data_IF_279204358791
#
_entry.id   IF_279204358791
#
_cell.length_a   1.000
_cell.length_b   1.000
_cell.length_c   1.000
_cell.angle_alpha   90.00
_cell.angle_beta   90.00
_cell.angle_gamma   90.00
#
_symmetry.space_group_name_H-M   'P 1'
#
loop_
_entity.id
_entity.type
_entity.pdbx_description
1 polymer ?
#
# COMPACT_ATOMS: atom_id res chain seq x y z
N UNK A 1 -25.85 15.97 2.31
CA UNK A 1 -24.71 16.10 3.89
C UNK A 1 -23.14 15.82 3.71
N UNK A 2 -22.73 17.41 4.85
CA UNK A 2 -20.89 17.63 4.51
C UNK A 2 -20.88 16.03 5.02
N UNK A 3 -19.53 15.74 4.18
CA UNK A 3 -19.26 14.21 4.77
C UNK A 3 -17.92 14.48 5.71
N UNK A 4 -17.46 13.89 6.52
CA UNK A 4 -16.86 14.27 7.38
C UNK A 4 -15.63 13.96 7.62
N UNK A 5 -14.43 14.78 7.27
CA UNK A 5 -12.90 14.46 6.54
C UNK A 5 -12.70 13.40 7.75
N UNK A 6 -11.92 11.93 6.17
CA UNK A 6 -11.63 10.73 6.83
C UNK A 6 -10.12 11.74 7.56
N UNK A 7 -9.59 10.57 8.32
CA UNK A 7 -8.62 10.72 9.38
C UNK A 7 -7.22 9.12 9.27
N UNK A 8 -6.31 9.99 9.46
CA UNK A 8 -5.28 8.75 9.26
C UNK A 8 -5.31 7.85 10.54
N UNK A 9 -5.35 6.30 10.67
CA UNK A 9 -5.84 5.15 11.00
C UNK A 9 -4.54 5.08 12.13
N UNK A 10 -4.93 4.01 13.14
CA UNK A 10 -3.97 4.09 14.44
C UNK A 10 -3.06 2.82 13.62
N UNK A 11 -2.18 2.46 14.13
CA UNK A 11 -0.89 1.47 14.17
C UNK A 11 0.08 0.87 15.33
N UNK A 12 0.73 -0.01 15.11
CA UNK A 12 0.97 -0.99 16.61
C UNK A 12 2.49 0.23 17.03
N UNK A 13 2.47 0.57 18.21
CA UNK A 13 3.26 1.28 19.07
C UNK A 13 4.42 0.74 19.79
N UNK A 14 4.01 -0.17 19.51
CA UNK A 14 5.75 -1.16 20.42
C UNK A 14 6.90 -1.00 19.81
N UNK A 15 7.58 -1.27 20.90
CA UNK A 15 8.95 -0.73 20.11
C UNK A 15 9.94 -2.17 19.40
N UNK A 16 9.48 -3.40 19.84
CA UNK A 16 10.20 -4.54 18.90
C UNK A 16 9.02 -5.35 18.21
N UNK A 17 9.69 -6.27 18.00
CA UNK A 17 8.59 -7.14 17.13
C UNK A 17 8.20 -8.33 17.76
N UNK A 18 7.43 -9.52 17.32
CA UNK A 18 7.58 -10.46 18.54
C UNK A 18 8.78 -11.37 18.19
N UNK A 19 9.78 -10.82 17.41
CA UNK A 19 10.98 -11.74 17.30
C UNK A 19 11.97 -11.07 17.70
N UNK A 20 11.76 -9.47 18.46
CA UNK A 20 12.73 -8.92 19.07
C UNK A 20 13.22 -7.65 18.66
N UNK A 21 12.99 -7.69 16.61
CA UNK A 21 13.78 -6.98 15.84
C UNK A 21 13.33 -5.52 16.50
N UNK A 22 13.93 -4.07 15.90
CA UNK A 22 13.74 -3.28 15.85
C UNK A 22 12.04 -2.32 15.17
N UNK A 23 11.01 -2.37 15.68
CA UNK A 23 9.63 -1.65 15.34
C UNK A 23 9.61 -0.84 14.84
N UNK A 24 8.67 -0.29 14.21
CA UNK A 24 8.51 0.74 13.61
C UNK A 24 7.13 1.87 14.44
N UNK A 25 7.50 2.42 15.15
CA UNK A 25 6.48 3.59 15.62
C UNK A 25 5.85 4.69 14.59
N UNK A 26 6.11 4.74 13.15
CA UNK A 26 5.83 5.58 12.75
C UNK A 26 5.83 5.32 11.08
N UNK A 27 5.08 6.15 10.04
CA UNK A 27 5.27 6.00 8.95
C UNK A 27 6.58 6.48 8.02
N UNK A 28 7.00 5.93 7.10
CA UNK A 28 8.21 6.35 6.80
C UNK A 28 8.43 5.83 5.47
N UNK A 29 9.92 6.61 4.24
CA UNK A 29 9.85 6.09 3.35
C UNK A 29 11.15 5.34 3.00
N UNK A 30 11.97 4.99 4.81
CA UNK A 30 13.05 4.15 4.33
C UNK A 30 12.49 2.81 4.05
N UNK A 31 13.61 1.85 3.53
CA UNK A 31 13.11 0.54 3.15
C UNK A 31 13.00 -0.33 4.34
N UNK A 32 12.68 -1.19 4.25
CA UNK A 32 12.11 -2.36 5.52
C UNK A 32 11.91 -3.55 5.17
N UNK A 33 12.58 -4.05 6.53
CA UNK A 33 11.67 -5.83 6.35
C UNK A 33 10.93 -6.16 6.79
N UNK A 34 9.95 -6.77 6.70
CA UNK A 34 8.99 -7.75 6.76
C UNK A 34 9.42 -9.12 7.68
N UNK A 35 8.65 -9.13 8.34
CA UNK A 35 9.02 -11.10 9.19
C UNK A 35 7.37 -11.58 9.38
N UNK A 36 7.51 -12.74 8.96
CA UNK A 36 6.31 -13.79 8.98
C UNK A 36 6.04 -13.75 10.35
N UNK A 37 4.48 -14.23 10.87
CA UNK A 37 4.65 -14.80 12.18
C UNK A 37 3.69 -16.44 11.83
N UNK A 38 3.56 -16.87 10.37
CA UNK A 38 4.15 -18.09 9.78
C UNK A 38 5.11 -18.56 9.19
N UNK A 39 5.74 -19.51 9.17
CA UNK A 39 6.62 -19.94 8.22
C UNK A 39 6.73 -20.00 6.53
N UNK A 40 7.57 -19.01 6.20
CA UNK A 40 7.49 -18.93 5.08
C UNK A 40 8.14 -19.97 4.79
N UNK A 41 7.57 -20.95 3.43
CA UNK A 41 8.22 -22.02 3.35
C UNK A 41 9.87 -21.81 2.83
N UNK A 42 11.34 -22.60 3.07
CA UNK A 42 11.95 -22.21 2.37
C UNK A 42 12.01 -22.77 0.84
N UNK A 43 12.86 -21.24 0.18
CA UNK A 43 13.16 -21.44 -1.74
C UNK A 43 12.89 -23.00 -1.79
N UNK A 44 14.21 -23.90 -1.07
CA UNK A 44 14.79 -25.13 -1.57
C UNK A 44 13.81 -26.31 -1.63
N UNK A 45 12.73 -25.78 -0.63
CA UNK A 45 11.37 -27.01 -0.61
C UNK A 45 10.20 -26.60 -1.78
N UNK A 46 10.45 -25.47 -2.10
CA UNK A 46 9.24 -25.96 -3.46
C UNK A 46 10.09 -26.66 -4.90
N UNK A 47 9.10 -26.83 -5.37
CA UNK A 47 9.18 -28.19 -6.68
C UNK A 47 10.07 -26.60 -7.84
N UNK A 48 10.68 -27.43 -8.89
CA UNK A 48 11.29 -26.65 -9.55
C UNK A 48 10.12 -25.81 -10.66
N UNK A 49 8.93 -25.68 -10.87
CA UNK A 49 8.23 -25.23 -11.23
C UNK A 49 7.83 -24.47 -10.48
N UNK A 50 7.46 -24.41 -9.58
CA UNK A 50 7.56 -23.34 -8.39
C UNK A 50 8.17 -22.71 -8.34
N UNK A 51 9.73 -22.70 -7.99
CA UNK A 51 10.50 -21.70 -8.14
C UNK A 51 10.83 -21.24 -8.90
N UNK A 52 10.56 -21.62 -10.39
CA UNK A 52 10.45 -20.72 -11.94
C UNK A 52 9.49 -19.86 -11.81
N UNK A 53 8.33 -20.33 -10.99
CA UNK A 53 7.23 -19.34 -11.04
C UNK A 53 7.28 -18.04 -10.53
N UNK A 54 7.71 -18.05 -8.84
CA UNK A 54 8.78 -17.43 -7.71
C UNK A 54 9.35 -16.26 -8.35
N UNK A 55 10.59 -16.77 -9.87
CA UNK A 55 11.75 -16.41 -10.16
C UNK A 55 11.30 -15.87 -11.11
N UNK A 56 10.26 -15.41 -12.09
CA UNK A 56 9.28 -14.72 -13.34
C UNK A 56 8.66 -13.31 -12.85
N UNK A 57 8.69 -13.91 -11.39
CA UNK A 57 7.64 -12.23 -10.03
C UNK A 57 8.40 -12.04 -9.79
N UNK A 58 9.84 -12.53 -9.76
CA UNK A 58 10.96 -11.38 -8.66
C UNK A 58 10.47 -11.58 -7.17
N UNK A 59 10.07 -12.61 -6.50
CA UNK A 59 9.53 -12.97 -5.55
C UNK A 59 10.47 -14.44 -4.68
N UNK A 60 11.35 -14.84 -4.88
CA UNK A 60 12.32 -15.55 -4.75
C UNK A 60 12.61 -15.09 -3.09
N UNK A 61 13.16 -13.84 -2.93
CA UNK A 61 13.93 -13.70 -1.32
C UNK A 61 12.74 -13.25 -1.02
N UNK A 62 11.57 -13.07 -1.26
CA UNK A 62 10.33 -12.30 -0.22
C UNK A 62 10.11 -13.43 0.65
N UNK A 63 10.29 -13.52 2.15
CA UNK A 63 9.44 -14.06 2.99
C UNK A 63 7.92 -14.24 2.97
N UNK A 64 7.19 -12.78 2.77
CA UNK A 64 6.16 -13.03 2.58
C UNK A 64 5.42 -13.77 1.22
N UNK A 65 6.48 -13.43 0.36
CA UNK A 65 5.59 -14.04 -1.28
C UNK A 65 5.61 -15.74 -1.35
N UNK A 66 6.66 -15.93 -0.50
CA UNK A 66 7.12 -17.03 -0.21
C UNK A 66 5.91 -18.27 1.07
N UNK A 67 5.75 -17.09 2.13
CA UNK A 67 4.42 -17.77 2.62
C UNK A 67 2.96 -17.57 1.78
N UNK A 68 2.89 -17.04 1.48
CA UNK A 68 1.67 -16.84 0.01
C UNK A 68 1.56 -17.81 -1.34
N UNK A 69 2.99 -18.36 -1.34
CA UNK A 69 3.20 -18.89 -2.26
C UNK A 69 2.79 -20.91 -1.87
N UNK A 70 2.82 -20.69 -0.73
CA UNK A 70 1.90 -22.21 -0.13
C UNK A 70 0.71 -22.50 -0.90
N UNK A 71 -0.18 -21.78 -1.28
CA UNK A 71 -1.22 -21.82 -2.35
C UNK A 71 -0.90 -20.68 -3.36
N UNK A 72 0.20 -21.36 -4.22
CA UNK A 72 0.74 -20.76 -5.93
C UNK A 72 -0.04 -20.04 -6.78
N UNK A 73 -1.17 -21.26 -7.03
CA UNK A 73 -1.88 -20.35 -8.10
C UNK A 73 -2.95 -19.15 -7.62
N UNK A 74 -3.11 -19.07 -6.01
CA UNK A 74 -3.70 -17.73 -5.67
C UNK A 74 -2.69 -16.48 -5.86
N UNK A 75 -1.67 -16.99 -5.29
CA UNK A 75 -0.19 -15.99 -5.20
C UNK A 75 -0.33 -15.30 -6.76
N UNK A 76 -0.29 -16.33 -7.98
CA UNK A 76 -0.50 -16.05 -9.30
C UNK A 76 -1.70 -14.81 -9.85
N UNK A 77 -2.59 -15.13 -9.56
CA UNK A 77 -3.80 -14.70 -9.70
C UNK A 77 -3.60 -13.07 -8.57
N UNK A 78 -3.31 -13.13 -7.68
CA UNK A 78 -2.88 -11.73 -6.94
C UNK A 78 -1.97 -11.14 -7.99
N UNK A 79 -0.85 -11.55 -8.12
CA UNK A 79 0.59 -10.76 -8.71
C UNK A 79 -0.01 -9.97 -9.97
N UNK A 80 -0.79 -10.86 -11.23
CA UNK A 80 -1.44 -10.55 -12.26
C UNK A 80 -2.43 -9.30 -11.98
N UNK A 81 -3.02 -9.62 -10.99
CA UNK A 81 -4.13 -8.16 -10.42
C UNK A 81 -3.13 -7.04 -10.27
N UNK A 82 -2.47 -6.97 -9.06
CA UNK A 82 -1.14 -5.81 -8.95
C UNK A 82 -0.58 -5.32 -10.35
N UNK A 83 -0.07 -6.55 -11.26
CA UNK A 83 0.89 -6.03 -12.31
C UNK A 83 -0.37 -5.18 -13.38
N UNK A 84 -1.22 -5.84 -13.26
CA UNK A 84 -2.40 -5.13 -14.60
C UNK A 84 -3.14 -3.49 -13.68
N UNK A 85 -2.60 -3.38 -12.33
CA UNK A 85 -3.26 -1.90 -11.74
C UNK A 85 -2.22 -1.27 -11.76
N UNK A 86 -0.79 -1.83 -11.95
CA UNK A 86 0.96 -0.52 -11.61
C UNK A 86 1.12 -0.33 -13.14
N UNK A 87 1.21 -1.21 -13.87
CA UNK A 87 1.96 -1.38 -15.57
C UNK A 87 1.05 -1.32 -16.87
N UNK A 88 -0.24 -1.16 -16.79
CA UNK A 88 -1.28 -0.80 -17.90
C UNK A 88 -0.71 0.47 -18.58
N UNK A 89 -1.39 0.56 -19.77
CA UNK A 89 -0.96 1.85 -20.36
C UNK A 89 -2.31 2.75 -20.48
N UNK A 90 -2.29 4.20 -20.19
CA UNK A 90 -3.43 4.92 -20.29
C UNK A 90 -4.23 5.25 -19.13
N UNK A 91 -5.04 5.93 -18.92
CA UNK A 91 -5.78 5.84 -17.19
C UNK A 91 -4.85 6.99 -16.52
N UNK A 92 -5.05 6.47 -14.93
CA UNK A 92 -4.73 7.17 -14.02
C UNK A 92 -2.79 6.83 -14.07
N UNK A 93 -2.17 8.13 -14.20
CA UNK A 93 -1.02 7.83 -13.85
C UNK A 93 0.09 6.71 -12.58
N UNK A 94 0.76 5.94 -12.79
CA UNK A 94 1.21 5.11 -12.14
C UNK A 94 1.95 6.16 -10.39
N UNK A 95 2.32 6.65 -10.68
CA UNK A 95 2.55 7.58 -9.40
C UNK A 95 1.52 7.89 -8.78
N UNK A 96 0.25 8.02 -8.85
CA UNK A 96 -1.13 8.47 -8.55
C UNK A 96 -2.08 7.42 -7.92
N UNK A 97 -1.41 6.25 -8.99
CA UNK A 97 -1.83 4.53 -8.51
C UNK A 97 -1.00 4.44 -7.17
N UNK A 98 0.41 4.54 -6.90
CA UNK A 98 1.14 4.43 -6.02
C UNK A 98 1.12 5.40 -4.60
N UNK A 99 0.51 6.42 -4.96
CA UNK A 99 -0.06 7.51 -3.88
C UNK A 99 -1.69 6.59 -3.19
N UNK A 100 -2.47 6.22 -4.32
CA UNK A 100 -3.85 5.70 -3.55
C UNK A 100 -3.09 4.39 -2.60
N UNK A 101 -2.23 3.46 -3.11
CA UNK A 101 -1.90 2.63 -2.47
C UNK A 101 -1.35 2.95 -1.03
N UNK A 102 -0.52 4.21 -0.82
CA UNK A 102 0.31 4.64 0.27
C UNK A 102 -0.95 5.17 1.13
N UNK A 103 -1.85 6.10 0.88
CA UNK A 103 -3.29 6.86 1.75
C UNK A 103 -3.48 5.26 2.19
N UNK A 104 -4.14 4.31 1.54
CA UNK A 104 -5.12 3.31 2.05
C UNK A 104 -4.27 2.80 2.83
N UNK A 105 -2.78 2.21 2.76
CA UNK A 105 -1.85 1.46 3.43
C UNK A 105 -1.90 2.83 4.91
N UNK A 106 -1.69 4.01 4.93
CA UNK A 106 -1.88 4.59 6.28
C UNK A 106 -3.20 4.68 6.88
N UNK A 107 -4.37 4.45 6.12
CA UNK A 107 -5.40 4.50 6.78
C UNK A 107 -5.40 3.08 7.37
N UNK A 108 -5.15 2.39 6.76
CA UNK A 108 -5.07 0.67 7.50
C UNK A 108 -4.21 0.39 8.02
N UNK A 109 -3.41 1.24 8.72
CA UNK A 109 -2.14 1.21 9.89
C UNK A 109 -1.08 0.32 9.53
N UNK A 110 -0.84 0.21 7.94
CA UNK A 110 0.48 -0.49 7.81
C UNK A 110 1.73 -0.44 6.96
N UNK A 111 2.69 -0.04 8.29
CA UNK A 111 3.35 0.31 7.92
C UNK A 111 4.48 0.06 6.93
N UNK A 112 4.63 -0.96 6.46
CA UNK A 112 5.04 -1.67 5.79
C UNK A 112 5.07 -1.47 4.08
N UNK A 113 3.41 -1.55 3.42
CA UNK A 113 3.20 -1.51 2.34
C UNK A 113 3.27 0.62 1.78
N UNK A 114 2.68 0.99 3.18
CA UNK A 114 2.98 2.44 3.14
C UNK A 114 4.62 3.10 2.99
N UNK A 115 4.99 2.52 3.18
CA UNK A 115 6.80 3.16 3.25
C UNK A 115 7.03 2.49 1.89
N UNK A 116 6.50 1.21 1.32
CA UNK A 116 7.28 0.57 -0.23
C UNK A 116 6.57 1.59 -1.26
N UNK A 117 5.05 2.03 -0.90
CA UNK A 117 4.00 2.78 -2.15
C UNK A 117 4.81 4.06 -2.05
N UNK A 118 5.10 4.81 -0.97
CA UNK A 118 5.61 5.98 -0.65
C UNK A 118 6.56 6.08 -1.28
N UNK A 119 7.93 5.22 -1.20
CA UNK A 119 9.12 5.46 -1.97
C UNK A 119 8.72 5.19 -3.78
N UNK A 120 7.79 4.44 -4.01
CA UNK A 120 7.24 4.92 -5.27
C UNK A 120 7.06 5.77 -6.03
N UNK A 121 5.84 6.26 -4.92
CA UNK A 121 4.98 7.62 -5.02
C UNK A 121 5.78 8.80 -5.18
N UNK A 122 6.57 9.03 -4.40
CA UNK A 122 7.82 9.86 -4.52
C UNK A 122 8.92 9.79 -5.76
N UNK A 123 9.28 8.78 -6.05
CA UNK A 123 10.04 8.76 -7.13
C UNK A 123 9.40 8.72 -8.82
N UNK A 124 8.21 8.54 -8.60
CA UNK A 124 7.24 8.48 -9.68
C UNK A 124 7.18 9.93 -10.24
N UNK A 125 6.59 10.98 -8.92
CA UNK A 125 5.89 12.06 -8.83
C UNK A 125 7.16 13.41 -9.02
N UNK A 126 8.05 12.88 -8.22
CA UNK A 126 9.36 13.89 -7.82
C UNK A 126 8.67 14.55 -7.38
N UNK A 127 7.69 14.04 -6.27
CA UNK A 127 7.54 14.98 -5.03
C UNK A 127 7.45 14.45 -3.83
N UNK A 128 8.95 14.34 -3.07
CA UNK A 128 9.18 13.36 -2.16
C UNK A 128 8.86 14.31 -0.63
N UNK A 129 8.59 15.96 -0.82
CA UNK A 129 8.38 16.42 0.56
C UNK A 129 6.93 16.36 0.74
N UNK A 130 6.05 15.95 -0.05
CA UNK A 130 4.71 16.25 -0.31
C UNK A 130 4.01 14.83 0.15
N UNK A 131 4.82 13.66 -0.31
CA UNK A 131 4.44 12.51 0.29
C UNK A 131 5.02 12.31 1.41
N UNK A 132 6.03 12.50 2.10
CA UNK A 132 6.47 12.80 3.15
C UNK A 132 5.82 13.55 3.70
N UNK A 133 5.02 14.48 3.63
CA UNK A 133 3.94 14.92 4.10
C UNK A 133 2.86 14.46 5.01
N UNK A 134 2.45 13.43 3.61
CA UNK A 134 1.19 12.51 3.78
C UNK A 134 1.37 11.54 4.83
N UNK A 135 2.68 11.33 4.90
CA UNK A 135 3.28 10.53 6.16
C UNK A 135 3.47 10.69 7.24
N UNK A 136 3.63 12.03 7.68
CA UNK A 136 3.75 12.66 8.83
C UNK A 136 2.03 13.23 9.05
N UNK A 137 1.38 12.70 8.98
CA UNK A 137 -0.06 13.27 9.44
C UNK A 137 -0.29 12.91 10.27
N UNK A 138 -0.36 13.09 11.66
CA UNK A 138 -0.89 12.03 12.94
C UNK A 138 -1.87 11.57 12.75
N UNK A 139 -2.16 10.78 13.36
CA UNK A 139 -3.90 9.95 13.92
C UNK A 139 -5.21 10.92 14.48
N UNK A 140 -5.92 10.71 13.67
CA UNK A 140 -7.22 11.79 13.95
C UNK A 140 -7.35 12.99 12.95
N UNK A 141 -5.58 13.60 12.66
CA UNK A 141 -5.77 14.41 11.18
C UNK A 141 -6.30 14.49 10.12
N UNK A 142 -6.36 14.99 9.02
CA UNK A 142 -6.83 15.43 7.78
C UNK A 142 -5.90 15.08 7.28
N UNK A 143 -6.18 13.79 6.28
CA UNK A 143 -4.92 12.97 5.79
C UNK A 143 -4.43 14.44 3.93
N UNK A 144 -5.56 14.66 3.73
CA UNK A 144 -5.11 15.53 2.21
C UNK A 144 -5.02 16.78 2.84
N UNK A 145 -4.60 17.21 3.85
CA UNK A 145 -4.18 18.90 4.03
C UNK A 145 -2.77 19.13 3.17
N UNK A 146 -3.29 20.69 2.85
CA UNK A 146 -1.94 20.73 2.05
C UNK A 146 -1.39 20.24 0.91
N UNK A 147 -2.03 19.31 -0.16
CA UNK A 147 -1.68 19.01 -1.24
C UNK A 147 -2.64 19.84 -2.59
N UNK A 148 -2.35 19.95 -3.27
CA UNK A 148 -2.93 20.59 -4.43
C UNK A 148 -4.20 19.57 -5.09
N UNK A 149 -5.37 20.42 -5.48
CA UNK A 149 -6.68 19.80 -5.48
C UNK A 149 -7.02 18.44 -5.82
N UNK A 150 -6.11 17.99 -6.81
CA UNK A 150 -5.99 17.03 -7.84
C UNK A 150 -5.12 15.90 -6.55
N UNK A 151 -5.11 15.88 -5.88
CA UNK A 151 -4.40 15.36 -4.87
C UNK A 151 -4.87 15.16 -3.37
N UNK A 152 -5.55 16.06 -3.33
CA UNK A 152 -6.83 16.64 -2.40
C UNK A 152 -7.73 15.68 -2.31
N UNK A 153 -8.16 15.36 -3.99
CA UNK A 153 -9.37 14.63 -4.10
C UNK A 153 -9.28 12.88 -4.11
N UNK A 154 -8.07 12.65 -4.72
CA UNK A 154 -7.62 11.47 -4.79
C UNK A 154 -7.20 10.48 -3.52
N UNK A 155 -6.43 11.80 -2.47
CA UNK A 155 -5.96 11.29 -0.76
C UNK A 155 -7.24 11.35 -0.16
N UNK A 156 -8.52 12.07 -0.40
CA UNK A 156 -9.72 11.91 -0.03
C UNK A 156 -10.43 10.49 -0.36
N UNK A 157 -10.72 10.27 -1.54
CA UNK A 157 -11.55 9.57 -2.18
C UNK A 157 -11.20 7.88 -1.44
N UNK A 158 -9.58 7.73 -1.93
CA UNK A 158 -8.75 6.65 -1.47
C UNK A 158 -9.00 6.11 0.32
N UNK A 159 -9.09 7.18 1.15
CA UNK A 159 -9.31 7.03 1.99
C UNK A 159 -10.45 6.47 2.66
N UNK A 160 -11.52 8.15 2.12
CA UNK A 160 -12.91 6.92 2.56
C UNK A 160 -13.22 5.62 1.85
N UNK A 161 -12.44 5.13 0.46
CA UNK A 161 -12.84 3.94 0.35
C UNK A 161 -12.31 2.88 1.05
N UNK A 162 -10.87 3.21 1.90
CA UNK A 162 -10.86 1.98 2.88
C UNK A 162 -10.65 1.63 4.29
N UNK A 163 -12.31 3.07 4.52
CA UNK A 163 -12.50 3.00 5.82
C UNK A 163 -13.69 1.52 6.00
N UNK A 164 -13.73 1.01 7.60
CA UNK A 164 -14.98 -0.18 7.36
C UNK A 164 -15.84 0.70 8.39
N UNK A 165 -17.42 0.53 7.69
CA UNK A 165 -17.69 0.23 6.17
C UNK A 165 -17.10 1.08 4.94
N UNK A 166 -16.82 0.93 3.95
CA UNK A 166 -16.44 2.07 2.80
C UNK A 166 -17.27 3.12 2.75
N UNK A 167 -17.21 4.18 2.48
CA UNK A 167 -17.98 5.27 2.50
C UNK A 167 -17.50 6.37 1.40
N UNK A 168 -16.97 5.90 0.17
CA UNK A 168 -17.10 6.96 -0.63
C UNK A 168 -18.62 7.44 -1.15
N UNK A 169 -18.57 8.68 -1.74
CA UNK A 169 -19.68 9.17 -2.38
C UNK A 169 -19.38 9.35 -3.27
N UNK A 170 -21.10 9.71 -4.03
CA UNK A 170 -20.83 10.24 -5.55
C UNK A 170 -20.31 11.51 -5.88
N UNK A 171 -20.42 12.70 -4.49
CA UNK A 171 -19.73 14.08 -4.43
C UNK A 171 -18.25 13.94 -4.88
N UNK A 172 -17.18 13.10 -4.25
CA UNK A 172 -15.64 12.84 -4.18
C UNK A 172 -15.71 12.26 -5.75
N UNK A 173 -16.80 11.59 -6.46
CA UNK A 173 -16.53 11.00 -7.93
C UNK A 173 -16.70 12.17 -8.38
N UNK A 174 -17.46 13.02 -8.76
CA UNK A 174 -17.53 14.38 -9.14
C UNK A 174 -16.08 15.04 -9.10
N UNK A 175 -15.71 15.35 -7.87
CA UNK A 175 -14.68 15.80 -7.73
C UNK A 175 -13.38 15.78 -8.38
N UNK A 176 -13.48 14.17 -8.28
CA UNK A 176 -11.91 13.64 -9.14
C UNK A 176 -12.18 14.05 -10.65
N UNK A 177 -13.58 14.11 -11.43
CA UNK A 177 -13.80 14.36 -12.81
C UNK A 177 -13.81 15.98 -12.88
N UNK A 178 -13.96 16.59 -11.90
CA UNK A 178 -13.22 18.08 -12.45
C UNK A 178 -11.62 18.47 -12.22
N UNK A 179 -11.18 17.45 -11.40
CA UNK A 179 -9.61 17.25 -11.68
C UNK A 179 -9.59 16.74 -12.64
N UNK A 180 -9.83 16.29 -13.57
CA UNK A 180 -9.39 15.71 -15.26
C UNK A 180 -9.41 14.39 -15.31
N UNK A 181 -10.09 13.30 -13.94
CA UNK A 181 -10.42 11.58 -14.30
C UNK A 181 -11.60 11.31 -15.12
N UNK A 182 -10.76 10.74 -15.99
CA UNK A 182 -11.75 10.30 -17.23
C UNK A 182 -11.99 8.77 -16.40
N UNK A 183 -13.04 8.33 -16.69
CA UNK A 183 -13.67 7.06 -16.50
C UNK A 183 -12.67 5.72 -16.10
N UNK A 184 -11.75 5.82 -16.93
CA UNK A 184 -10.78 4.46 -16.86
C UNK A 184 -9.83 5.45 -15.56
N UNK A 185 -9.63 6.52 -15.52
CA UNK A 185 -8.48 6.82 -14.32
C UNK A 185 -9.49 6.65 -12.78
N UNK A 186 -10.40 6.90 -13.06
CA UNK A 186 -11.86 6.77 -12.02
C UNK A 186 -11.37 4.94 -11.47
N UNK A 187 -11.67 4.26 -12.39
CA UNK A 187 -11.48 2.96 -12.43
C UNK A 187 -10.23 1.99 -11.52
N UNK A 188 -9.30 2.73 -12.49
CA UNK A 188 -7.52 2.52 -11.44
C UNK A 188 -7.29 2.78 -10.44
N UNK A 189 -7.90 4.14 -10.26
CA UNK A 189 -8.02 4.45 -8.46
C UNK A 189 -8.60 3.69 -7.69
N UNK A 190 -10.02 3.20 -7.99
CA UNK A 190 -10.65 2.22 -7.08
C UNK A 190 -10.05 0.86 -6.72
N UNK A 191 -9.57 0.25 -8.35
CA UNK A 191 -9.04 -0.95 -7.91
C UNK A 191 -7.48 -0.60 -7.18
N UNK A 192 -6.94 0.31 -7.32
CA UNK A 192 -5.37 0.23 -6.80
C UNK A 192 -5.74 1.08 -5.25
N UNK A 193 -6.91 1.12 -4.45
CA UNK A 193 -7.26 1.89 -3.45
C UNK A 193 -7.91 0.20 -2.97
N UNK A 194 -8.68 -0.52 -3.51
CA UNK A 194 -9.68 -1.62 -2.92
C UNK A 194 -8.61 -3.05 -2.87
N UNK A 195 -7.84 -3.10 -4.11
CA UNK A 195 -6.65 -4.03 -3.68
C UNK A 195 -5.61 -4.05 -2.80
N UNK A 196 -5.04 -2.80 -2.52
CA UNK A 196 -4.27 -2.60 -1.13
C UNK A 196 -4.92 -2.94 0.12
N UNK A 197 -6.23 -2.21 -0.23
CA UNK A 197 -6.77 -2.44 1.03
C UNK A 197 -6.72 -4.21 1.82
N UNK A 198 -7.22 -4.76 0.56
CA UNK A 198 -7.06 -6.61 1.10
C UNK A 198 -5.49 -6.95 0.90
N UNK A 199 -4.70 -6.23 0.45
CA UNK A 199 -3.33 -6.94 0.21
C UNK A 199 -2.58 -6.43 1.96
N UNK A 200 -3.12 -5.25 2.52
CA UNK A 200 -3.03 -4.62 3.55
C UNK A 200 -3.35 -5.72 4.52
N UNK A 201 -4.53 -6.09 4.79
CA UNK A 201 -5.04 -7.41 5.85
C UNK A 201 -4.40 -8.28 6.02
N UNK A 202 -3.93 -8.88 4.67
CA UNK A 202 -3.07 -9.95 4.50
C UNK A 202 -1.54 -9.89 5.27
N UNK A 203 -0.68 -8.47 4.59
CA UNK A 203 0.04 -8.08 5.57
C UNK A 203 0.18 -7.59 7.11
N UNK A 204 -0.34 -7.30 7.72
CA UNK A 204 -0.91 -7.17 9.19
C UNK A 204 -1.31 -8.03 9.83
N UNK A 205 -1.53 -9.06 9.40
CA UNK A 205 -2.70 -10.74 10.00
C UNK A 205 -1.12 -11.88 9.92
N UNK A 206 -0.49 -12.02 8.99
CA UNK A 206 0.60 -12.62 8.57
C UNK A 206 1.97 -12.49 9.25
N UNK A 207 2.15 -11.36 9.98
CA UNK A 207 3.34 -10.44 10.39
C UNK A 207 3.69 -9.50 10.38
N UNK A 208 4.56 -8.80 10.47
CA UNK A 208 5.18 -7.25 10.77
C UNK A 208 6.51 -6.68 9.76
N UNK A 209 6.21 -5.31 9.90
CA UNK A 209 7.27 -5.01 9.64
C UNK A 209 8.86 -4.60 11.00
N UNK A 210 9.80 -4.46 10.45
CA UNK A 210 11.35 -3.96 11.14
C UNK A 210 11.96 -3.29 10.39
N UNK A 211 12.95 -2.21 11.27
CA UNK A 211 14.09 -1.64 10.32
C UNK A 211 15.32 -2.77 10.25
N UNK A 212 15.53 -2.79 9.13
CA UNK A 212 16.83 -3.85 8.75
C UNK A 212 18.12 -3.06 9.28
N UNK A 213 18.87 -3.91 9.61
CA UNK A 213 20.29 -3.17 10.44
C UNK A 213 21.16 -2.95 9.43
N UNK A 214 21.38 -1.56 9.77
CA UNK A 214 22.10 -0.82 8.24
C UNK A 214 23.12 -1.72 8.35
N UNK A 215 23.76 -2.26 7.20
CA UNK A 215 25.20 -3.20 6.77
C UNK A 215 26.22 -1.58 6.17
N UNK A 216 26.83 -1.73 7.18
CA UNK A 216 27.80 -0.39 7.32
C UNK A 216 29.20 -0.28 6.33
#
# INVERSE_FOLDING_TARGET
>A
GEVAPVVAGHWHEALHTASGKTALTAFTQQELGWEPWLPAKPLSEFSEEEQATLAKFGHTDSDYFRLLARNLPLLEQRTLTDKGIFYTAGGLPRAERELAATVVSKVNGCIYCASVHARKASQLSKQDEAVQKLLNVAPGAVLSHGHTARWQAIIAFSAALSLPPAQPTQSQLSALREQGLDTLALLDLIQSTAFFAWANRLMLTLGEPFLPEQQG
#
